data_IF_729242069225
#
_entry.id   IF_729242069225
#
_cell.length_a   1.000
_cell.length_b   1.000
_cell.length_c   1.000
_cell.angle_alpha   90.00
_cell.angle_beta   90.00
_cell.angle_gamma   90.00
#
_symmetry.space_group_name_H-M   'P 1'
#
loop_
_entity.id
_entity.type
_entity.pdbx_description
1 polymer ?
#
# COMPACT_ATOMS: atom_id res chain seq x y z
N UNK A 1 -7.89 15.73 7.53
CA UNK A 1 -6.09 16.11 6.84
C UNK A 1 -6.41 16.06 5.26
N UNK A 2 -6.49 16.54 4.43
CA UNK A 2 -6.30 16.89 3.06
C UNK A 2 -5.56 16.73 2.22
N UNK A 3 -4.41 15.72 1.99
CA UNK A 3 -3.45 15.96 1.27
C UNK A 3 -3.92 16.44 0.08
N UNK A 4 -3.42 17.04 -0.66
CA UNK A 4 -3.74 17.62 -2.20
C UNK A 4 -2.63 16.59 -2.79
N UNK A 5 -3.24 14.66 -3.48
CA UNK A 5 -2.35 14.49 -4.58
C UNK A 5 -2.43 14.93 -6.09
N UNK A 6 -1.27 14.75 -6.16
CA UNK A 6 -1.61 15.14 -8.31
C UNK A 6 -2.08 14.04 -8.56
N UNK A 7 -3.21 14.27 -9.70
CA UNK A 7 -3.54 13.23 -10.61
C UNK A 7 -2.66 11.77 -10.96
N UNK A 8 -3.56 10.60 -10.25
CA UNK A 8 -3.09 9.35 -10.38
C UNK A 8 -1.96 9.16 -11.88
N UNK A 9 -2.36 9.58 -12.52
CA UNK A 9 -1.50 9.70 -13.78
C UNK A 9 -0.61 10.46 -14.34
N UNK A 10 -0.17 11.44 -13.40
CA UNK A 10 0.92 12.85 -13.25
C UNK A 10 2.15 11.63 -13.34
N UNK A 11 2.93 11.95 -14.89
CA UNK A 11 3.55 11.63 -15.10
C UNK A 11 4.96 12.05 -14.59
N UNK A 12 5.62 11.52 -13.31
CA UNK A 12 6.74 12.01 -12.54
C UNK A 12 7.79 10.97 -13.13
N UNK A 13 8.87 11.43 -13.49
CA UNK A 13 9.90 10.46 -14.16
C UNK A 13 10.78 10.26 -12.70
N UNK A 14 10.36 10.11 -11.87
CA UNK A 14 10.59 9.71 -10.35
C UNK A 14 10.13 9.70 -9.15
N UNK A 15 10.21 8.62 -8.38
CA UNK A 15 10.50 8.61 -6.77
C UNK A 15 8.32 8.94 -6.39
N UNK A 16 7.77 8.16 -6.60
CA UNK A 16 6.69 8.57 -5.88
C UNK A 16 5.82 7.62 -5.32
N UNK A 17 5.19 8.48 -4.47
CA UNK A 17 4.47 7.88 -2.74
C UNK A 17 2.98 7.47 -3.17
N UNK A 18 2.58 6.26 -3.17
CA UNK A 18 1.30 5.75 -3.26
C UNK A 18 1.02 5.66 -2.13
N UNK A 19 -0.37 5.66 -1.94
CA UNK A 19 -0.88 5.69 -0.71
C UNK A 19 -2.22 4.99 -0.77
N UNK A 20 -2.71 3.55 -0.43
CA UNK A 20 -3.56 2.45 -0.59
C UNK A 20 -4.55 2.33 0.55
N UNK A 21 -5.42 2.78 0.42
CA UNK A 21 -6.61 2.27 1.37
C UNK A 21 -7.46 1.39 1.24
N UNK A 22 -6.99 0.13 2.30
CA UNK A 22 -7.86 -0.96 1.74
C UNK A 22 -7.86 -1.54 0.22
N UNK A 23 -7.08 -1.63 -0.56
CA UNK A 23 -7.20 -1.74 -2.01
C UNK A 23 -7.78 -3.08 -2.05
N UNK A 24 -7.96 -4.26 -1.55
CA UNK A 24 -8.56 -5.11 -1.94
C UNK A 24 -9.75 -6.05 -0.91
N UNK A 25 -10.10 -4.96 -0.74
CA UNK A 25 -11.25 -5.26 0.62
C UNK A 25 -12.53 -5.74 -0.11
N UNK A 26 -12.84 -5.55 -0.89
CA UNK A 26 -13.75 -6.30 -1.95
C UNK A 26 -13.58 -7.16 -2.76
N UNK A 27 -12.30 -7.78 -3.14
CA UNK A 27 -12.25 -8.93 -3.75
C UNK A 27 -11.72 -10.38 -2.74
N UNK A 28 -12.26 -11.38 -3.75
CA UNK A 28 -11.73 -12.72 -3.49
C UNK A 28 -10.25 -13.03 -2.99
N UNK A 29 -9.71 -14.01 -2.26
CA UNK A 29 -8.16 -14.10 -1.87
C UNK A 29 -7.12 -14.00 -2.46
N UNK A 30 -8.07 -15.06 -4.08
CA UNK A 30 -7.06 -15.56 -4.87
C UNK A 30 -6.78 -14.13 -5.45
N UNK A 31 -7.54 -13.04 -6.34
CA UNK A 31 -7.76 -12.37 -6.89
C UNK A 31 -6.80 -10.98 -5.71
N UNK A 32 -7.05 -10.89 -4.53
CA UNK A 32 -6.60 -10.04 -3.91
C UNK A 32 -4.74 -10.13 -3.93
N UNK A 33 -4.64 -12.03 -4.30
CA UNK A 33 -2.87 -11.80 -3.87
C UNK A 33 -2.60 -11.32 -5.46
N UNK A 34 -3.26 -11.46 -6.43
CA UNK A 34 -2.79 -11.36 -8.06
C UNK A 34 -2.31 -10.25 -7.98
N UNK A 35 -3.23 -8.79 -7.61
CA UNK A 35 -3.31 -7.70 -7.51
C UNK A 35 -2.15 -6.86 -6.42
N UNK A 36 -2.16 -7.32 -5.08
CA UNK A 36 -0.85 -7.02 -4.45
C UNK A 36 0.41 -7.59 -5.31
N UNK A 37 0.16 -8.85 -6.36
CA UNK A 37 1.71 -8.91 -6.66
C UNK A 37 2.10 -7.91 -7.66
N UNK A 38 1.10 -7.57 -8.22
CA UNK A 38 1.01 -6.37 -9.26
C UNK A 38 1.52 -5.12 -8.93
N UNK A 39 0.72 -4.71 -7.85
CA UNK A 39 1.27 -3.80 -6.81
C UNK A 39 3.20 -3.24 -7.03
N UNK A 40 3.44 -4.70 -5.65
CA UNK A 40 4.50 -4.22 -5.79
C UNK A 40 5.55 -4.57 -6.76
N UNK A 41 5.67 -5.30 -7.90
CA UNK A 41 5.97 -5.43 -8.78
C UNK A 41 6.13 -4.21 -9.44
N UNK A 42 5.17 -3.33 -9.48
CA UNK A 42 5.00 -2.04 -10.58
C UNK A 42 6.02 -0.88 -9.34
N UNK A 43 5.65 -1.20 -8.35
CA UNK A 43 6.54 -0.39 -7.02
C UNK A 43 7.49 -0.35 -7.00
N UNK A 44 8.42 -1.90 -7.47
CA UNK A 44 10.01 -2.30 -7.52
C UNK A 44 10.16 -1.97 -8.86
N UNK A 45 9.65 -1.95 -9.78
CA UNK A 45 9.99 -1.66 -11.15
C UNK A 45 10.09 -0.09 -11.51
N UNK A 46 8.95 0.90 -10.62
CA UNK A 46 9.40 2.09 -11.09
C UNK A 46 9.80 3.21 -9.37
N UNK A 47 10.33 2.26 -9.11
CA UNK A 47 11.10 2.93 -7.54
C UNK A 47 10.03 3.65 -7.01
N UNK A 48 9.01 3.33 -7.42
CA UNK A 48 8.10 4.02 -6.26
C UNK A 48 7.77 3.21 -4.46
N UNK A 49 7.25 3.98 -3.72
CA UNK A 49 7.26 4.34 -2.30
C UNK A 49 5.26 3.99 -2.14
N UNK A 50 5.45 2.52 -1.59
CA UNK A 50 3.80 2.39 -1.52
C UNK A 50 3.16 2.29 0.07
N UNK A 51 2.28 3.02 0.31
CA UNK A 51 2.01 3.27 2.15
C UNK A 51 0.29 2.35 2.02
N UNK A 52 0.09 1.04 2.28
CA UNK A 52 -1.07 0.38 2.53
C UNK A 52 -1.09 0.59 3.82
N UNK A 53 -2.92 0.69 3.88
CA UNK A 53 -3.32 -0.16 4.77
C UNK A 53 -4.61 -0.63 4.73
N UNK A 54 -4.25 -1.60 5.75
CA UNK A 54 -5.12 -2.99 5.77
C UNK A 54 -5.34 -3.99 7.02
N UNK A 55 -6.52 -4.92 7.65
CA UNK A 55 -6.81 -4.99 8.15
C UNK A 55 -6.50 -6.57 8.08
N UNK A 56 -6.08 -6.94 6.86
CA UNK A 56 -5.19 -8.50 6.47
C UNK A 56 -4.33 -8.42 6.79
N UNK A 57 -3.70 -9.11 7.97
CA UNK A 57 -2.30 -10.14 8.03
C UNK A 57 -1.45 -10.31 7.70
N UNK A 58 -2.34 -11.30 6.45
CA UNK A 58 -1.48 -12.11 5.65
C UNK A 58 -1.15 -10.80 4.50
N UNK A 59 -1.69 -10.17 4.02
CA UNK A 59 -1.32 -8.80 2.96
C UNK A 59 -0.17 -8.11 3.74
N UNK A 60 -0.02 -7.57 4.80
CA UNK A 60 0.66 -6.73 5.81
C UNK A 60 1.73 -7.83 5.54
N UNK A 61 2.15 -8.94 5.69
CA UNK A 61 3.11 -9.47 5.86
C UNK A 61 3.72 -10.10 4.41
N UNK A 62 3.40 -9.21 3.24
CA UNK A 62 4.25 -9.13 1.98
C UNK A 62 5.23 -7.57 2.02
N UNK A 63 4.71 -6.83 3.12
CA UNK A 63 5.38 -5.18 3.16
C UNK A 63 7.03 -5.39 3.64
N UNK A 64 7.38 -4.65 3.09
CA UNK A 64 8.95 -4.88 3.46
C UNK A 64 8.66 -4.06 5.13
N UNK A 65 7.98 -3.25 5.77
CA UNK A 65 7.70 -2.80 7.37
C UNK A 65 6.26 -2.69 7.15
N UNK A 66 6.08 -3.03 8.69
CA UNK A 66 4.74 -3.06 8.70
C UNK A 66 4.37 -2.11 10.56
N UNK A 67 3.80 -0.92 10.47
CA UNK A 67 3.03 -0.36 11.48
C UNK A 67 1.40 -0.78 12.11
N UNK A 68 1.86 -0.93 13.14
CA UNK A 68 0.05 -0.97 13.83
C UNK A 68 -0.10 -0.36 14.51
N UNK A 69 -1.25 0.19 14.23
CA UNK A 69 -1.82 1.31 15.23
C UNK A 69 -2.93 1.10 15.84
N UNK A 70 -2.89 1.29 16.91
CA UNK A 70 -4.40 0.75 17.93
C UNK A 70 -4.11 2.26 18.69
N UNK A 71 -5.68 2.88 19.08
CA UNK A 71 -6.46 3.64 19.79
C UNK A 71 -5.71 5.24 19.47
N UNK A 72 -5.45 5.01 18.23
CA UNK A 72 -4.60 6.13 17.85
C UNK A 72 -3.16 5.99 17.59
N UNK A 73 -2.39 5.15 18.44
CA UNK A 73 -1.25 5.36 18.56
C UNK A 73 -0.39 4.15 17.80
N UNK A 74 0.89 4.44 17.53
CA UNK A 74 1.38 3.48 16.90
C UNK A 74 1.89 2.07 18.24
N UNK A 75 1.26 1.01 18.47
CA UNK A 75 1.40 -0.09 18.87
C UNK A 75 2.79 -0.90 19.02
N UNK A 76 3.15 -1.01 17.56
CA UNK A 76 4.30 -1.86 17.19
C UNK A 76 4.69 -1.28 15.44
N UNK A 77 6.03 -1.75 15.18
CA UNK A 77 6.83 -1.03 14.10
C UNK A 77 7.61 -2.30 13.91
N UNK A 78 7.62 -3.06 13.30
CA UNK A 78 8.18 -4.54 12.22
C UNK A 78 8.96 -3.65 10.75
#
# INVERSE_FOLDING_TARGET
MYIPLKPLFSRHKGIGVQFTDEPTGNLDSRTSQDVLGLLKVTSEKFGQTMVMITHNEEIAQLADRIIRIEDGKIAERR
#
